data_IF_068505417158
#
_entry.id   IF_068505417158
#
_cell.length_a   1.000
_cell.length_b   1.000
_cell.length_c   1.000
_cell.angle_alpha   90.00
_cell.angle_beta   90.00
_cell.angle_gamma   90.00
#
_symmetry.space_group_name_H-M   'P 1'
#
loop_
_entity.id
_entity.type
_entity.pdbx_description
1 polymer ?
#
# COMPACT_ATOMS: atom_id res chain seq x y z
N UNK A 1 -43.15 21.01 15.74
CA UNK A 1 -41.77 21.11 15.70
C UNK A 1 -40.83 20.36 15.19
N UNK A 2 -40.31 20.68 13.43
CA UNK A 2 -39.91 19.26 13.20
C UNK A 2 -38.27 19.14 13.39
N UNK A 3 -37.88 17.93 14.02
CA UNK A 3 -36.47 18.00 14.40
C UNK A 3 -35.29 17.31 13.22
N UNK A 4 -35.22 18.64 12.62
CA UNK A 4 -33.62 18.20 11.64
C UNK A 4 -32.91 17.01 12.02
N UNK A 5 -32.99 15.98 11.12
CA UNK A 5 -32.51 14.81 11.66
C UNK A 5 -30.58 15.29 11.47
N UNK A 6 -29.86 14.81 11.93
CA UNK A 6 -28.63 15.19 11.93
C UNK A 6 -28.09 14.65 10.75
N UNK A 7 -27.53 15.37 9.95
CA UNK A 7 -26.28 14.96 8.54
C UNK A 7 -25.28 13.94 9.70
N UNK A 8 -25.32 12.59 9.34
CA UNK A 8 -24.09 11.77 9.60
C UNK A 8 -23.07 12.44 9.28
N UNK A 9 -22.06 12.86 10.61
CA UNK A 9 -20.62 13.47 10.15
C UNK A 9 -20.17 12.36 9.33
N UNK A 10 -19.76 13.04 7.98
CA UNK A 10 -19.18 12.22 7.02
C UNK A 10 -17.24 11.83 7.55
N UNK A 11 -17.75 10.12 7.63
CA UNK A 11 -16.36 9.68 8.41
C UNK A 11 -15.27 9.98 7.74
N UNK A 12 -14.43 10.73 7.86
CA UNK A 12 -13.11 11.17 7.64
C UNK A 12 -12.94 9.58 6.48
N UNK A 13 -12.50 9.64 5.50
CA UNK A 13 -12.49 8.44 4.69
C UNK A 13 -10.93 8.17 5.00
N UNK A 14 -10.92 6.96 5.34
CA UNK A 14 -10.17 6.31 6.18
C UNK A 14 -9.30 5.96 4.20
N UNK A 15 -7.88 6.16 4.34
CA UNK A 15 -6.98 5.96 3.49
C UNK A 15 -6.55 4.44 3.70
N UNK A 16 -7.32 3.70 2.37
CA UNK A 16 -6.98 3.01 1.98
C UNK A 16 -7.14 1.73 0.55
N UNK A 17 -6.20 1.00 0.90
CA UNK A 17 -6.04 0.56 -0.62
C UNK A 17 -6.96 -0.23 -1.13
N UNK A 18 -8.56 -0.30 -0.79
CA UNK A 18 -9.39 -1.10 -1.07
C UNK A 18 -9.75 -0.93 -2.78
N UNK A 19 -9.59 0.39 -2.97
CA UNK A 19 -10.20 0.54 -4.44
C UNK A 19 -8.84 -0.35 -5.47
N UNK A 20 -7.74 0.03 -4.84
CA UNK A 20 -6.63 -0.88 -5.90
C UNK A 20 -6.06 -2.27 -5.94
N UNK A 21 -6.76 -2.69 -4.56
CA UNK A 21 -6.56 -4.18 -4.36
C UNK A 21 -8.08 -4.83 -4.94
N UNK A 22 -8.78 -4.21 -5.59
CA UNK A 22 -10.59 -4.38 -5.87
C UNK A 22 -10.10 -4.39 -7.24
N UNK A 23 -9.44 -3.11 -8.15
CA UNK A 23 -8.54 -3.35 -9.44
C UNK A 23 -8.45 -4.19 -9.83
N UNK A 24 -7.08 -4.38 -9.27
CA UNK A 24 -5.91 -5.88 -9.36
C UNK A 24 -6.97 -6.75 -9.39
N UNK A 25 -8.06 -7.35 -8.31
CA UNK A 25 -8.38 -8.32 -8.05
C UNK A 25 -9.49 -8.68 -9.91
N UNK A 26 -10.48 -8.08 -10.25
CA UNK A 26 -11.23 -7.51 -11.01
C UNK A 26 -10.22 -8.14 -12.39
N UNK A 27 -9.07 -7.04 -12.65
CA UNK A 27 -8.09 -8.06 -13.90
C UNK A 27 -7.66 -9.40 -13.94
N UNK A 28 -7.15 -9.85 -12.69
CA UNK A 28 -6.85 -11.19 -12.48
C UNK A 28 -7.86 -12.05 -12.89
N UNK A 29 -9.08 -11.93 -11.90
CA UNK A 29 -10.32 -12.90 -11.69
C UNK A 29 -11.76 -12.01 -11.49
N UNK A 30 -11.92 -11.74 -13.12
CA UNK A 30 -13.21 -11.10 -13.19
C UNK A 30 -14.69 -11.47 -12.25
N UNK A 31 -14.60 -12.81 -12.21
CA UNK A 31 -16.02 -13.49 -11.93
C UNK A 31 -15.62 -13.65 -10.11
N UNK A 32 -14.25 -13.45 -9.52
CA UNK A 32 -14.25 -13.61 -8.31
C UNK A 32 -14.47 -12.19 -6.98
N UNK A 33 -15.07 -12.62 -6.31
CA UNK A 33 -15.53 -11.71 -5.08
C UNK A 33 -14.07 -11.41 -3.48
N UNK A 34 -14.01 -10.00 -3.20
CA UNK A 34 -13.16 -10.75 -1.58
C UNK A 34 -14.48 -9.77 -0.67
N UNK A 35 -14.20 -10.79 0.28
CA UNK A 35 -14.82 -10.69 1.39
C UNK A 35 -14.29 -9.34 2.48
N UNK A 36 -15.13 -8.13 3.22
CA UNK A 36 -14.30 -7.57 3.93
C UNK A 36 -13.55 -7.79 4.80
N UNK A 37 -13.62 -8.62 5.59
CA UNK A 37 -11.59 -9.48 6.52
C UNK A 37 -10.84 -9.52 5.58
N UNK A 38 -11.21 -10.33 4.24
CA UNK A 38 -10.02 -10.35 3.36
C UNK A 38 -9.51 -9.12 2.38
N UNK A 39 -10.47 -8.33 2.57
CA UNK A 39 -10.17 -6.77 2.27
C UNK A 39 -9.41 -6.25 3.43
N UNK A 40 -9.97 -6.11 4.44
CA UNK A 40 -9.26 -5.57 6.22
C UNK A 40 -7.55 -6.37 5.44
N UNK A 41 -7.46 -7.31 5.38
CA UNK A 41 -5.88 -8.52 5.24
C UNK A 41 -5.17 -7.78 4.74
N UNK A 42 -5.57 -7.78 3.06
CA UNK A 42 -5.15 -7.16 1.86
C UNK A 42 -4.33 -5.38 2.57
N UNK A 43 -5.14 -4.79 2.77
CA UNK A 43 -5.13 -3.68 3.90
C UNK A 43 -3.92 -3.26 4.26
N UNK A 44 -4.13 -4.31 5.29
CA UNK A 44 -2.70 -4.26 6.25
C UNK A 44 -1.67 -4.67 5.48
N UNK A 45 -1.39 -6.03 4.63
CA UNK A 45 -0.69 -5.91 3.87
C UNK A 45 -0.05 -5.35 3.14
N UNK A 46 -0.37 -4.55 2.59
CA UNK A 46 0.02 -3.41 1.94
C UNK A 46 0.46 -2.62 2.67
N UNK A 47 -0.23 -2.14 3.88
CA UNK A 47 0.53 -0.87 4.81
C UNK A 47 2.13 -1.54 5.51
N UNK A 48 2.21 -2.73 5.77
CA UNK A 48 3.19 -3.80 6.25
C UNK A 48 4.85 -3.41 5.19
N UNK A 49 4.15 -4.05 4.11
CA UNK A 49 5.13 -3.68 2.89
C UNK A 49 5.66 -2.35 2.40
N UNK A 50 4.77 -1.35 2.73
CA UNK A 50 4.69 0.03 2.63
C UNK A 50 5.78 0.06 3.14
N UNK A 51 5.70 0.03 4.80
CA UNK A 51 6.49 1.21 6.20
C UNK A 51 7.86 0.29 5.88
N UNK A 52 7.44 -1.14 5.24
CA UNK A 52 9.41 -1.70 5.13
C UNK A 52 9.66 -1.00 4.04
N UNK A 53 9.43 -0.99 3.02
CA UNK A 53 10.03 -0.27 2.21
C UNK A 53 10.52 1.07 2.60
N UNK A 54 9.55 2.05 2.97
CA UNK A 54 9.97 3.50 3.36
C UNK A 54 11.01 3.28 4.54
N UNK A 55 11.06 2.37 5.30
CA UNK A 55 12.18 2.19 6.86
C UNK A 55 13.14 1.86 5.58
N UNK A 56 13.71 0.85 4.79
CA UNK A 56 14.75 0.53 4.18
C UNK A 56 15.56 1.42 3.30
N UNK A 57 14.40 2.55 2.82
CA UNK A 57 14.57 3.63 1.78
C UNK A 57 15.20 4.27 2.46
N UNK A 58 14.75 4.78 3.66
CA UNK A 58 15.47 6.06 3.76
C UNK A 58 16.62 5.24 4.99
N UNK A 59 17.05 4.09 5.42
CA UNK A 59 18.76 4.01 5.79
C UNK A 59 19.37 4.32 5.11
N UNK A 60 18.69 3.51 3.17
CA UNK A 60 19.79 3.84 2.21
C UNK A 60 20.45 5.50 1.87
N UNK A 61 18.78 6.04 2.19
CA UNK A 61 19.51 7.65 2.01
C UNK A 61 20.11 8.07 3.13
N UNK A 62 20.16 7.74 4.45
CA UNK A 62 21.10 7.75 5.14
C UNK A 62 22.64 7.75 5.26
N UNK A 63 22.61 6.68 4.99
CA UNK A 63 24.38 5.39 4.33
C UNK A 63 24.88 6.44 3.00
N UNK A 64 23.50 7.18 2.11
CA UNK A 64 24.48 8.00 0.95
C UNK A 64 24.52 9.69 1.65
N UNK A 65 24.46 9.98 2.78
CA UNK A 65 24.10 10.96 3.68
C UNK A 65 23.00 11.96 2.64
N UNK A 66 22.31 11.48 1.77
CA UNK A 66 21.20 11.95 1.43
C UNK A 66 20.02 12.58 2.35
N UNK A 67 19.50 13.56 2.03
CA UNK A 67 18.15 14.31 2.78
C UNK A 67 17.13 13.50 1.78
N UNK A 68 16.94 12.97 0.75
CA UNK A 68 15.92 12.89 -0.23
C UNK A 68 15.73 11.72 -0.52
N UNK A 69 14.90 10.97 -0.29
CA UNK A 69 15.02 9.25 -0.61
C UNK A 69 14.50 9.76 -2.02
N UNK A 70 15.28 8.93 -3.24
CA UNK A 70 15.23 9.17 -4.79
C UNK A 70 14.31 7.74 -5.13
N UNK A 71 14.21 7.65 -6.20
CA UNK A 71 13.56 6.41 -7.42
C UNK A 71 15.03 5.00 -6.79
N UNK A 72 16.13 5.65 -6.76
CA UNK A 72 17.21 4.39 -6.40
C UNK A 72 17.22 4.08 -5.38
N UNK A 73 17.16 4.63 -3.96
CA UNK A 73 16.81 4.41 -2.82
C UNK A 73 15.33 3.30 -2.63
N UNK A 74 14.69 3.31 -3.03
CA UNK A 74 13.43 2.60 -3.36
C UNK A 74 13.48 1.56 -4.12
N UNK A 75 14.40 1.87 -5.22
CA UNK A 75 14.45 0.19 -6.35
C UNK A 75 15.55 -0.73 -5.00
N UNK A 76 16.44 -0.03 -4.46
CA UNK A 76 17.40 -0.94 -3.95
C UNK A 76 16.97 -1.18 -2.56
N UNK A 77 16.18 -0.70 -1.96
CA UNK A 77 15.25 -1.23 -0.59
C UNK A 77 14.07 -2.78 -1.26
N UNK A 78 13.72 -2.53 -2.34
CA UNK A 78 12.92 -3.06 -3.10
C UNK A 78 13.48 -4.76 -3.14
N UNK A 79 14.92 -4.54 -3.70
CA UNK A 79 15.54 -5.40 -4.31
C UNK A 79 16.03 -6.09 -2.82
N UNK A 80 16.32 -5.54 -1.58
CA UNK A 80 16.84 -6.49 -0.41
C UNK A 80 15.84 -6.95 0.21
N UNK A 81 14.35 -6.35 0.00
CA UNK A 81 13.14 -6.73 1.21
C UNK A 81 12.55 -8.23 -0.05
N UNK A 82 12.50 -8.25 -1.21
CA UNK A 82 11.90 -8.98 -1.92
C UNK A 82 12.74 -10.42 -2.34
N UNK A 83 12.36 -11.67 -2.10
CA UNK A 83 13.33 -12.57 -2.73
C UNK A 83 12.88 -13.11 -3.81
N UNK A 84 14.43 -13.29 -4.62
CA UNK A 84 14.86 -13.81 -5.81
C UNK A 84 13.83 -13.24 -6.63
N UNK A 85 13.57 -13.87 -7.77
CA UNK A 85 12.23 -13.64 -8.95
C UNK A 85 11.63 -12.01 -8.36
N UNK A 86 10.95 -12.21 -7.28
CA UNK A 86 10.20 -11.34 -7.13
C UNK A 86 10.76 -9.83 -7.35
N UNK A 87 12.19 -9.90 -6.62
CA UNK A 87 12.91 -8.47 -7.00
C UNK A 87 13.31 -8.09 -8.70
N UNK A 88 13.08 -9.56 -9.23
CA UNK A 88 13.25 -8.97 -10.96
C UNK A 88 11.92 -8.49 -11.50
N UNK A 89 10.96 -8.58 -10.93
CA UNK A 89 10.17 -8.51 -12.15
C UNK A 89 9.61 -7.02 -11.36
N UNK A 90 9.52 -7.19 -10.01
CA UNK A 90 9.09 -5.28 -9.50
C UNK A 90 10.07 -4.23 -9.09
N UNK A 91 11.08 -4.39 -9.91
CA UNK A 91 12.09 -3.83 -10.48
C UNK A 91 12.29 -3.41 -12.00
N UNK A 92 11.84 -3.72 -12.84
CA UNK A 92 11.43 -3.76 -14.43
C UNK A 92 10.69 -2.86 -14.83
#
# INVERSE_FOLDING_TARGET
MVSKGGKKCRKSRKESYAIYVYKVLKQVHPDTGISSKAMGIMNSFVNDIFERIAGESSRLAHYNKCSTITSREIQTAVRLLLPGELAKHVVS
#
